data_IF_935486809915
#
_entry.id   IF_935486809915
#
_cell.length_a   1.000
_cell.length_b   1.000
_cell.length_c   1.000
_cell.angle_alpha   90.00
_cell.angle_beta   90.00
_cell.angle_gamma   90.00
#
_symmetry.space_group_name_H-M   'P 1'
#
loop_
_entity.id
_entity.type
_entity.pdbx_description
1 polymer ?
#
# COMPACT_ATOMS: atom_id res chain seq x y z
N UNK A 1 -14.86 28.72 41.56
CA UNK A 1 -14.87 28.36 41.50
C UNK A 1 -14.26 28.16 40.87
N UNK A 2 -14.37 27.83 40.87
CA UNK A 2 -14.78 27.66 40.31
C UNK A 2 -14.22 27.01 40.28
N UNK A 3 -14.15 27.19 40.03
CA UNK A 3 -13.83 26.34 39.11
C UNK A 3 -13.84 26.44 38.73
N UNK A 4 -13.95 26.23 38.95
CA UNK A 4 -13.14 26.05 37.90
C UNK A 4 -13.25 25.41 37.03
N UNK A 5 -13.85 25.60 37.71
CA UNK A 5 -12.99 25.31 36.98
C UNK A 5 -13.24 25.07 36.84
N UNK A 6 -13.32 24.83 37.01
CA UNK A 6 -12.85 24.19 35.73
C UNK A 6 -12.88 24.16 35.17
N UNK A 7 -12.85 23.80 35.84
CA UNK A 7 -12.57 23.51 34.67
C UNK A 7 -12.33 23.14 34.07
N UNK A 8 -12.86 23.27 34.64
CA UNK A 8 -12.12 22.59 34.04
C UNK A 8 -12.04 21.66 33.55
N UNK A 9 -11.84 22.43 33.27
CA UNK A 9 -11.84 21.79 32.62
C UNK A 9 -11.62 21.40 32.15
N UNK A 10 -11.97 21.44 32.75
CA UNK A 10 -11.59 20.52 31.32
C UNK A 10 -10.90 20.96 31.45
N UNK A 11 -11.23 20.63 31.50
CA UNK A 11 -10.56 20.34 30.52
C UNK A 11 -10.41 19.93 30.36
N UNK A 12 -10.66 20.10 30.27
CA UNK A 12 -10.35 19.53 30.10
C UNK A 12 -9.67 18.96 29.09
N UNK A 13 -9.86 18.58 29.07
CA UNK A 13 -9.48 18.42 28.66
C UNK A 13 -9.40 18.40 28.43
N UNK A 14 -9.04 18.17 28.50
CA UNK A 14 -8.77 18.90 27.85
C UNK A 14 -8.89 17.35 26.86
N UNK A 15 -9.04 17.92 27.11
CA UNK A 15 -9.53 16.47 26.57
C UNK A 15 -8.02 16.41 25.12
N UNK A 16 -7.36 15.92 25.07
CA UNK A 16 -6.55 15.33 23.90
C UNK A 16 -7.84 14.65 23.04
N UNK A 17 -7.84 15.35 22.08
CA UNK A 17 -8.72 14.17 21.05
C UNK A 17 -8.39 12.88 21.07
N UNK A 18 -9.21 11.92 20.96
CA UNK A 18 -8.66 10.64 21.26
C UNK A 18 -7.73 10.60 19.73
N UNK A 19 -6.63 9.86 20.28
CA UNK A 19 -5.83 9.07 19.69
C UNK A 19 -6.77 8.75 17.99
N UNK A 20 -6.50 9.42 16.74
CA UNK A 20 -7.40 8.56 15.83
C UNK A 20 -7.02 7.26 16.09
N UNK A 21 -8.09 6.37 15.89
CA UNK A 21 -7.72 4.79 16.14
C UNK A 21 -6.64 4.54 14.79
N UNK A 22 -5.96 3.91 15.18
CA UNK A 22 -4.32 3.59 14.36
C UNK A 22 -5.15 4.17 12.89
N UNK A 23 -4.65 4.97 12.87
CA UNK A 23 -4.58 5.94 11.53
C UNK A 23 -4.44 5.45 10.51
N UNK A 24 -5.50 5.26 9.45
CA UNK A 24 -4.97 4.43 8.32
C UNK A 24 -3.93 5.78 7.91
N UNK A 25 -2.93 4.89 7.41
CA UNK A 25 -1.28 5.37 7.00
C UNK A 25 -1.67 4.69 5.79
N UNK A 26 -1.76 5.81 4.72
CA UNK A 26 -1.48 5.21 3.43
C UNK A 26 0.21 4.66 3.32
N UNK A 27 0.17 3.68 2.52
CA UNK A 27 1.60 3.10 2.30
C UNK A 27 2.15 3.58 0.97
N UNK A 28 3.44 3.79 1.15
CA UNK A 28 3.98 4.07 -0.21
C UNK A 28 5.33 3.45 -0.17
N UNK A 29 5.68 2.99 -1.30
CA UNK A 29 7.53 2.47 -1.12
C UNK A 29 7.90 2.64 -2.63
N UNK A 30 8.99 3.04 -2.47
CA UNK A 30 9.99 2.85 -4.16
C UNK A 30 10.56 1.41 -4.07
N UNK A 31 10.21 0.27 -4.61
CA UNK A 31 11.07 -0.97 -5.49
C UNK A 31 11.73 -1.07 -6.46
N UNK A 32 12.89 -1.52 -5.95
CA UNK A 32 13.93 -1.76 -7.53
C UNK A 32 14.31 -3.26 -7.84
N UNK A 33 14.52 -3.11 -9.26
CA UNK A 33 15.30 -4.30 -9.12
C UNK A 33 15.57 -4.50 -10.51
N UNK A 34 16.60 -4.53 -11.04
CA UNK A 34 17.28 -5.17 -12.43
C UNK A 34 17.46 -3.72 -13.17
N UNK A 35 17.65 -2.71 -12.39
CA UNK A 35 17.39 -1.36 -13.28
C UNK A 35 16.05 -0.69 -12.96
N UNK A 36 14.96 -1.25 -12.44
CA UNK A 36 14.17 -0.96 -12.83
C UNK A 36 13.15 -0.68 -11.86
N UNK A 37 12.33 0.66 -11.55
CA UNK A 37 12.05 1.29 -10.73
C UNK A 37 10.00 1.18 -10.39
N UNK A 38 9.78 0.61 -9.24
CA UNK A 38 8.44 0.12 -9.43
C UNK A 38 7.75 1.32 -7.92
N UNK A 39 6.63 2.23 -7.84
CA UNK A 39 6.60 3.08 -6.97
C UNK A 39 5.08 2.55 -6.74
N UNK A 40 5.08 1.81 -5.78
CA UNK A 40 3.70 1.55 -5.03
C UNK A 40 3.13 2.14 -4.03
N UNK A 41 1.75 2.42 -4.45
CA UNK A 41 1.36 3.15 -3.21
C UNK A 41 -0.33 2.48 -2.98
N UNK A 42 -0.74 2.47 -2.00
CA UNK A 42 -1.66 1.80 -1.13
C UNK A 42 -2.43 2.68 -0.20
N UNK A 43 -3.53 2.99 -0.10
CA UNK A 43 -4.62 4.17 0.90
C UNK A 43 -5.88 2.78 0.60
N UNK A 44 -6.45 3.28 2.20
CA UNK A 44 -6.20 3.57 3.38
C UNK A 44 -4.69 3.19 4.15
N UNK A 45 -4.90 2.07 3.87
CA UNK A 45 -3.95 1.34 4.26
C UNK A 45 -4.32 0.13 6.03
N UNK A 46 -6.00 0.12 5.70
CA UNK A 46 -6.31 -0.41 6.56
C UNK A 46 -7.25 -1.90 6.10
N UNK A 47 -7.20 -2.75 7.36
CA UNK A 47 -8.30 -3.69 7.10
C UNK A 47 -9.36 -2.68 6.43
N UNK A 48 -9.65 -4.15 5.43
CA UNK A 48 -10.88 -3.86 4.40
C UNK A 48 -10.54 -3.35 3.28
N UNK A 49 -11.29 -2.71 2.11
CA UNK A 49 -10.62 -2.56 1.10
C UNK A 49 -9.64 -1.14 0.69
N UNK A 50 -8.69 -1.09 0.19
CA UNK A 50 -7.67 -0.47 0.08
C UNK A 50 -7.88 -0.08 -1.90
N UNK A 51 -6.97 1.07 -2.16
CA UNK A 51 -6.76 1.03 -3.95
C UNK A 51 -5.08 0.97 -3.96
N UNK A 52 -4.80 0.61 -5.06
CA UNK A 52 -3.53 0.36 -5.14
C UNK A 52 -3.19 0.81 -6.42
N UNK A 53 -1.78 1.84 -6.51
CA UNK A 53 -1.23 2.18 -7.34
C UNK A 53 0.11 1.70 -7.61
N UNK A 54 0.32 1.49 -8.98
CA UNK A 54 1.73 1.17 -9.49
C UNK A 54 1.97 1.72 -10.69
N UNK A 55 3.38 2.22 -10.33
CA UNK A 55 3.98 3.24 -11.47
C UNK A 55 5.26 2.70 -12.02
N UNK A 56 5.49 2.38 -13.12
CA UNK A 56 7.13 1.17 -13.30
C UNK A 56 7.92 2.71 -14.35
N UNK A 57 9.01 2.55 -13.80
CA UNK A 57 10.09 3.00 -14.78
C UNK A 57 10.97 2.26 -14.96
N UNK A 58 11.18 2.24 -16.38
CA UNK A 58 11.73 1.05 -16.98
C UNK A 58 13.11 1.06 -16.57
N UNK A 59 14.28 0.23 -16.83
CA UNK A 59 15.64 0.54 -16.79
C UNK A 59 15.95 1.55 -17.91
N UNK A 60 17.12 2.49 -16.89
CA UNK A 60 17.27 3.60 -17.63
C UNK A 60 16.58 5.27 -17.81
N UNK A 61 15.69 5.14 -16.73
CA UNK A 61 14.58 6.14 -16.84
C UNK A 61 13.75 6.08 -18.09
N UNK A 62 13.51 5.28 -19.13
CA UNK A 62 12.84 4.96 -20.43
C UNK A 62 11.54 5.61 -20.46
N UNK A 63 10.80 6.19 -20.74
CA UNK A 63 9.36 5.68 -20.82
C UNK A 63 8.80 4.57 -21.72
N UNK A 64 9.35 3.76 -22.21
CA UNK A 64 9.16 2.63 -23.04
C UNK A 64 8.23 1.97 -22.39
N UNK A 65 6.89 1.51 -22.62
CA UNK A 65 6.23 0.58 -22.39
C UNK A 65 6.14 -0.83 -21.87
N UNK A 66 6.30 -0.77 -20.59
CA UNK A 66 6.21 -2.56 -20.41
C UNK A 66 5.04 -3.23 -20.72
N UNK A 67 5.08 -4.49 -20.57
CA UNK A 67 4.34 -5.55 -21.54
C UNK A 67 3.44 -5.14 -20.01
N UNK A 68 3.30 -6.04 -19.16
CA UNK A 68 2.04 -6.03 -18.06
C UNK A 68 2.62 -5.94 -16.67
N UNK A 69 1.56 -6.17 -15.68
CA UNK A 69 1.84 -6.04 -13.94
C UNK A 69 0.77 -6.26 -13.58
N UNK A 70 1.54 -7.80 -12.32
CA UNK A 70 0.51 -8.23 -11.75
C UNK A 70 0.62 -8.04 -10.24
N UNK A 71 -0.06 -8.49 -9.40
CA UNK A 71 0.15 -8.29 -7.78
C UNK A 71 -0.33 -9.18 -7.23
N UNK A 72 -0.07 -9.56 -6.01
CA UNK A 72 -1.01 -10.46 -5.20
C UNK A 72 -0.44 -10.19 -3.63
N UNK A 73 -0.87 -10.42 -2.67
CA UNK A 73 -0.95 -10.10 -1.76
C UNK A 73 -0.97 -11.50 -0.89
N UNK A 74 -0.33 -11.80 0.45
CA UNK A 74 -0.17 -13.26 1.01
C UNK A 74 0.01 -13.06 2.69
N UNK A 75 -0.67 -13.54 3.67
CA UNK A 75 -0.17 -13.23 5.00
C UNK A 75 0.34 -14.11 5.71
N UNK A 76 1.59 -14.43 5.55
CA UNK A 76 2.13 -15.72 5.78
C UNK A 76 2.21 -16.29 7.38
N UNK A 77 2.38 -15.26 8.24
CA UNK A 77 2.27 -15.20 9.77
C UNK A 77 0.51 -16.27 10.16
N UNK A 78 -0.28 -15.85 9.20
CA UNK A 78 -1.67 -16.47 9.58
C UNK A 78 -1.69 -17.74 8.12
N UNK A 79 -0.82 -18.11 7.57
CA UNK A 79 -0.33 -19.04 6.61
C UNK A 79 -1.80 -18.50 5.56
N UNK A 80 -1.96 -17.70 5.11
CA UNK A 80 -3.27 -16.95 4.28
C UNK A 80 -2.42 -16.88 2.90
N UNK A 81 -2.75 -17.86 1.99
CA UNK A 81 -2.20 -17.56 0.66
C UNK A 81 -2.21 -16.88 -0.40
N UNK A 82 -1.16 -16.72 -1.48
CA UNK A 82 -1.89 -15.60 -2.28
C UNK A 82 -3.20 -15.31 -2.88
N UNK A 83 -2.92 -13.89 -2.75
CA UNK A 83 -4.49 -13.81 -3.18
C UNK A 83 -3.84 -12.89 -4.48
N UNK A 84 -4.59 -13.32 -5.46
CA UNK A 84 -4.21 -11.62 -6.83
C UNK A 84 -5.26 -10.36 -6.33
N UNK A 85 -4.47 -9.77 -7.37
CA UNK A 85 -5.01 -7.99 -6.67
C UNK A 85 -5.38 -7.49 -8.09
N UNK A 86 -6.61 -7.21 -8.27
CA UNK A 86 -7.12 -6.81 -10.04
C UNK A 86 -6.20 -5.36 -9.83
N UNK A 87 -6.01 -5.65 -11.37
CA UNK A 87 -4.98 -4.08 -11.90
C UNK A 87 -5.60 -3.81 -12.80
N UNK A 88 -5.81 -2.82 -13.57
CA UNK A 88 -6.46 -2.01 -14.45
C UNK A 88 -5.42 -0.95 -15.16
N UNK A 89 -5.02 -1.14 -16.05
CA UNK A 89 -3.38 -0.08 -17.02
C UNK A 89 -4.44 1.46 -16.64
N UNK A 90 -4.37 1.89 -16.29
CA UNK A 90 -4.75 3.60 -16.42
C UNK A 90 -3.68 4.22 -17.39
N UNK A 91 -2.72 4.02 -17.66
CA UNK A 91 -1.62 4.91 -18.75
C UNK A 91 -0.86 4.23 -18.95
N UNK A 92 0.53 4.91 -19.36
CA UNK A 92 1.68 4.25 -20.20
C UNK A 92 2.52 4.07 -18.23
N UNK A 93 2.64 2.65 -18.28
CA UNK A 93 3.70 2.11 -16.83
C UNK A 93 2.88 2.38 -15.78
N UNK A 94 1.63 2.84 -15.86
CA UNK A 94 0.49 3.46 -14.95
C UNK A 94 -0.65 2.11 -14.08
N UNK A 95 -1.06 1.58 -13.15
CA UNK A 95 -1.54 0.78 -13.00
C UNK A 95 -2.50 0.94 -11.91
N UNK A 96 -3.78 0.67 -11.36
CA UNK A 96 -4.55 0.59 -10.30
C UNK A 96 -5.34 -0.18 -10.00
N UNK A 97 -5.78 -0.62 -8.68
CA UNK A 97 -6.30 -1.40 -8.40
C UNK A 97 -7.57 -1.59 -7.37
N UNK A 98 -8.04 -2.92 -6.96
CA UNK A 98 -8.26 -2.70 -5.22
C UNK A 98 -7.87 -3.72 -4.83
N UNK A 99 -7.84 -4.08 -3.79
CA UNK A 99 -7.57 -5.45 -3.03
C UNK A 99 -8.11 -4.70 -1.19
N UNK A 100 -8.35 -6.02 -0.71
CA UNK A 100 -9.32 -6.29 0.49
C UNK A 100 -8.29 -6.84 1.30
N UNK A 101 -7.90 -6.16 2.68
CA UNK A 101 -7.16 -6.84 3.44
C UNK A 101 -8.46 -7.65 4.21
N UNK A 102 -8.76 -8.83 4.75
CA UNK A 102 -9.90 -9.13 5.64
C UNK A 102 -9.03 -9.46 7.01
N UNK A 103 -8.32 -8.51 7.58
CA UNK A 103 -7.70 -9.13 8.82
C UNK A 103 -6.38 -8.50 8.56
N UNK A 104 -5.99 -7.39 10.00
CA UNK A 104 -4.86 -6.95 10.09
C UNK A 104 -3.28 -8.14 10.05
N UNK A 105 -2.16 -7.34 10.21
CA UNK A 105 -1.23 -8.27 9.73
C UNK A 105 0.39 -7.43 9.25
N UNK A 106 1.49 -8.02 9.13
CA UNK A 106 2.03 -7.80 8.10
C UNK A 106 2.05 -8.83 6.29
N UNK A 107 1.42 -7.74 5.74
CA UNK A 107 1.46 -8.65 4.74
C UNK A 107 2.02 -8.57 3.49
N UNK A 108 2.43 -9.34 2.71
CA UNK A 108 3.37 -9.73 1.87
C UNK A 108 2.54 -8.92 0.35
N UNK A 109 3.41 -7.70 -0.11
CA UNK A 109 2.66 -7.32 -1.66
C UNK A 109 3.70 -7.75 -2.67
N UNK A 110 3.68 -8.96 -3.38
CA UNK A 110 4.49 -8.94 -4.46
C UNK A 110 3.69 -8.33 -5.83
N UNK A 111 5.02 -7.79 -6.79
CA UNK A 111 4.79 -7.57 -8.28
C UNK A 111 5.17 -7.62 -8.99
N UNK A 112 4.69 -8.41 -9.63
CA UNK A 112 5.09 -8.85 -11.13
C UNK A 112 5.42 -7.87 -12.28
N UNK A 113 6.37 -7.74 -12.52
CA UNK A 113 6.32 -6.86 -14.06
C UNK A 113 7.00 -7.74 -14.99
N UNK A 114 5.99 -7.71 -15.70
CA UNK A 114 6.95 -8.31 -17.60
C UNK A 114 7.09 -6.79 -18.49
N UNK A 115 8.53 -7.07 -18.25
CA UNK A 115 8.74 -5.82 -18.85
C UNK A 115 9.26 -5.74 -20.49
N UNK A 116 9.30 -7.26 -21.31
CA UNK A 116 9.50 -7.50 -22.31
C UNK A 116 8.82 -9.15 -22.70
N UNK A 117 8.71 -9.64 -24.26
CA UNK A 117 7.95 -10.91 -23.54
C UNK A 117 9.12 -12.20 -23.03
N UNK A 118 10.20 -11.88 -22.90
CA UNK A 118 11.40 -12.71 -21.96
C UNK A 118 11.92 -12.16 -21.05
N UNK A 119 11.52 -11.21 -20.50
CA UNK A 119 12.00 -10.27 -19.07
C UNK A 119 11.01 -10.33 -18.15
N UNK A 120 11.50 -10.55 -17.03
CA UNK A 120 10.03 -10.75 -15.75
C UNK A 120 10.85 -9.46 -14.41
N UNK A 121 10.14 -9.11 -14.05
CA UNK A 121 10.81 -8.29 -12.61
C UNK A 121 10.31 -8.82 -11.95
N UNK A 122 10.71 -9.62 -10.29
CA UNK A 122 9.87 -9.66 -9.53
C UNK A 122 10.11 -8.77 -8.26
N UNK A 123 9.49 -8.39 -7.59
CA UNK A 123 9.73 -6.97 -6.28
C UNK A 123 8.58 -7.66 -4.99
N UNK A 124 9.19 -7.30 -4.24
CA UNK A 124 8.40 -7.96 -3.29
C UNK A 124 8.73 -6.46 -1.88
N UNK A 125 7.06 -6.86 -0.76
CA UNK A 125 7.25 -5.70 0.02
C UNK A 125 6.02 -6.04 1.15
N UNK A 126 6.56 -5.32 2.12
CA UNK A 126 5.42 -6.03 3.49
C UNK A 126 4.77 -4.56 3.49
N UNK A 127 3.69 -4.77 3.64
CA UNK A 127 2.94 -3.82 3.75
C UNK A 127 2.05 -3.94 5.37
N UNK A 128 2.61 -2.95 6.47
CA UNK A 128 1.71 -3.06 7.92
C UNK A 128 0.20 -2.69 7.49
N UNK A 129 -0.59 -3.81 7.86
CA UNK A 129 -1.84 -3.49 8.15
C UNK A 129 -2.28 -3.50 9.72
N UNK A 130 -2.40 -2.11 10.15
CA UNK A 130 -2.98 -1.98 11.78
C UNK A 130 -4.73 -2.74 12.03
#
# INVERSE_FOLDING_TARGET
ALGMVVVGIAAGMVALPPEPPVAARPFAEQLAANGLIAIVSLSPGVVGGNEVHITVTPPGGSITPIASVAARVSLPSAAVPNAPVTLVKEGVNHYSGSVTFPRSGDWTLEVVIQVTATETALLSTTVPIP
#
